data_IF_787799219205
#
_entry.id   IF_787799219205
#
_cell.length_a   1.000
_cell.length_b   1.000
_cell.length_c   1.000
_cell.angle_alpha   90.00
_cell.angle_beta   90.00
_cell.angle_gamma   90.00
#
_symmetry.space_group_name_H-M   'P 1'
#
loop_
_entity.id
_entity.type
_entity.pdbx_description
1 polymer ?
#
# COMPACT_ATOMS: atom_id res chain seq x y z
N UNK A 1 13.26 11.25 5.91
CA UNK A 1 14.32 10.68 6.29
C UNK A 1 14.27 9.55 5.18
N UNK A 2 15.78 9.16 4.54
CA UNK A 2 14.83 8.28 3.16
C UNK A 2 14.91 6.69 3.86
N UNK A 3 14.50 5.92 3.40
CA UNK A 3 14.33 3.99 3.52
C UNK A 3 13.30 3.72 4.71
N UNK A 4 12.73 4.56 5.51
CA UNK A 4 11.32 4.23 6.29
C UNK A 4 10.69 2.64 5.78
N UNK A 5 9.72 2.18 6.61
CA UNK A 5 9.06 1.40 5.55
C UNK A 5 8.38 0.25 6.74
N UNK A 6 7.08 0.08 6.56
CA UNK A 6 6.09 -0.39 6.99
C UNK A 6 6.43 -1.91 6.86
N UNK A 7 6.51 -2.93 7.94
CA UNK A 7 6.93 -3.98 7.86
C UNK A 7 5.62 -4.98 8.64
N UNK A 8 5.12 -5.75 7.56
CA UNK A 8 3.64 -6.62 7.58
C UNK A 8 3.89 -7.86 7.75
N UNK A 9 3.27 -8.82 8.80
CA UNK A 9 3.26 -9.81 8.69
C UNK A 9 1.84 -10.79 8.37
N UNK A 10 2.10 -11.11 6.98
CA UNK A 10 1.16 -11.48 6.34
C UNK A 10 0.66 -13.36 5.83
N UNK A 11 -0.63 -13.02 6.04
CA UNK A 11 -0.80 -15.13 5.50
C UNK A 11 -0.80 -15.08 3.84
N UNK A 12 -0.76 -13.49 2.93
CA UNK A 12 -1.24 -14.02 1.92
C UNK A 12 0.15 -14.14 1.03
N UNK A 13 0.40 -14.51 0.18
CA UNK A 13 1.43 -15.06 -0.65
C UNK A 13 1.62 -13.94 -1.48
N UNK A 14 2.83 -14.01 -2.47
CA UNK A 14 2.94 -12.57 -3.41
C UNK A 14 2.25 -12.52 -4.28
N UNK A 15 1.37 -13.34 -5.36
CA UNK A 15 0.75 -13.44 -6.18
C UNK A 15 -0.82 -12.78 -5.72
N UNK A 16 -1.36 -13.13 -4.74
CA UNK A 16 -2.22 -12.58 -4.06
C UNK A 16 -2.11 -11.37 -3.71
N UNK A 17 -0.62 -10.79 -3.06
CA UNK A 17 -0.65 -9.02 -2.88
C UNK A 17 -0.80 -8.43 -4.19
N UNK A 18 0.07 -8.80 -5.22
CA UNK A 18 -0.12 -8.02 -6.72
C UNK A 18 -1.21 -8.45 -7.15
N UNK A 19 -2.00 -9.14 -7.15
CA UNK A 19 -3.46 -9.17 -7.72
C UNK A 19 -4.49 -8.00 -7.26
N UNK A 20 -4.11 -8.24 -5.77
CA UNK A 20 -5.02 -6.99 -4.74
C UNK A 20 -4.21 -5.12 -4.79
N UNK A 21 -3.55 -5.08 -5.50
CA UNK A 21 -2.83 -3.71 -5.50
C UNK A 21 -1.77 -3.98 -4.22
N UNK A 22 -2.06 -4.19 -3.71
CA UNK A 22 -0.78 -4.31 -2.11
C UNK A 22 -1.07 -5.08 -1.65
N UNK A 23 -0.43 -4.78 0.22
CA UNK A 23 -0.79 -5.77 1.34
C UNK A 23 -1.97 -4.87 2.37
N UNK A 24 -3.34 -5.42 2.50
CA UNK A 24 -4.18 -4.82 2.45
C UNK A 24 -5.13 -5.65 4.26
N UNK A 25 -6.19 -5.41 4.56
CA UNK A 25 -6.72 -5.42 5.97
C UNK A 25 -6.05 -5.15 7.10
N UNK A 26 -5.18 -4.27 7.01
CA UNK A 26 -4.22 -3.96 7.92
C UNK A 26 -4.76 -2.87 9.45
N UNK A 27 -4.61 -3.40 10.50
CA UNK A 27 -5.08 -2.37 12.08
C UNK A 27 -3.52 -1.40 11.85
N UNK A 28 -3.68 -0.24 11.35
CA UNK A 28 -1.92 -0.08 11.37
C UNK A 28 -2.94 1.95 11.52
N UNK A 29 -1.62 2.48 11.49
CA UNK A 29 -1.57 4.06 11.69
C UNK A 29 -1.39 4.41 10.09
N UNK A 30 -2.42 5.14 9.56
CA UNK A 30 -2.77 5.83 8.12
C UNK A 30 -1.42 6.35 8.21
N UNK A 31 -1.26 7.68 9.36
CA UNK A 31 -0.68 8.77 9.28
C UNK A 31 1.07 8.23 9.19
N UNK A 32 1.64 7.43 10.04
CA UNK A 32 2.83 6.66 10.31
C UNK A 32 3.13 6.14 8.99
N UNK A 33 2.24 5.52 8.40
CA UNK A 33 2.52 4.53 7.24
C UNK A 33 2.35 5.12 5.90
N UNK A 34 1.86 6.44 5.92
CA UNK A 34 2.12 7.41 4.80
C UNK A 34 3.16 7.73 5.05
N UNK A 35 3.94 8.35 5.87
CA UNK A 35 5.75 8.50 6.02
C UNK A 35 6.58 7.40 5.47
N UNK A 36 6.23 6.17 5.35
CA UNK A 36 7.22 4.98 5.08
C UNK A 36 6.95 5.30 3.15
N UNK A 37 8.19 4.81 2.71
CA UNK A 37 8.50 4.70 1.32
C UNK A 37 8.53 2.98 0.52
N UNK A 38 8.40 2.66 1.70
CA UNK A 38 8.62 0.81 0.87
C UNK A 38 7.67 0.48 2.66
N UNK A 39 6.86 -1.12 1.75
CA UNK A 39 6.48 -2.28 2.42
C UNK A 39 7.04 -3.50 2.47
N UNK A 40 7.35 -3.98 3.87
CA UNK A 40 7.97 -5.20 3.16
C UNK A 40 7.48 -6.35 3.76
N UNK A 41 6.82 -7.33 3.12
CA UNK A 41 6.01 -8.37 3.35
C UNK A 41 6.82 -9.61 3.94
N UNK A 42 6.43 -10.12 4.93
CA UNK A 42 6.88 -11.33 5.65
C UNK A 42 5.90 -12.47 5.78
N UNK A 43 5.69 -13.80 5.46
CA UNK A 43 5.27 -14.73 5.70
C UNK A 43 5.05 -15.65 6.74
N UNK A 44 3.73 -14.68 7.01
CA UNK A 44 3.36 -15.54 8.23
C UNK A 44 2.70 -17.51 7.51
N UNK A 45 2.87 -18.54 8.33
CA UNK A 45 2.64 -19.54 8.12
C UNK A 45 1.66 -20.36 8.63
N UNK A 46 1.39 -19.51 9.70
CA UNK A 46 0.57 -20.09 10.85
C UNK A 46 -1.15 -19.83 10.67
N UNK A 47 -1.55 -19.36 8.67
CA UNK A 47 -2.16 -19.36 8.34
C UNK A 47 -2.22 -19.89 6.87
N UNK A 48 -3.24 -20.33 6.35
CA UNK A 48 -3.18 -20.87 5.08
C UNK A 48 -4.10 -20.46 4.00
N UNK A 49 -5.34 -19.76 4.84
CA UNK A 49 -5.98 -18.75 4.03
C UNK A 49 -5.95 -17.56 2.80
N UNK A 50 -4.51 -17.22 2.85
CA UNK A 50 -3.51 -16.55 1.55
C UNK A 50 -3.04 -16.91 1.02
N UNK A 51 -2.73 -18.53 1.01
CA UNK A 51 -2.20 -18.85 -0.23
C UNK A 51 -0.59 -18.74 0.07
N UNK A 52 0.13 -19.05 0.83
CA UNK A 52 1.70 -18.43 1.13
C UNK A 52 2.14 -19.22 0.14
N UNK A 53 3.07 -18.42 -0.18
CA UNK A 53 4.71 -18.32 -1.05
C UNK A 53 5.97 -18.72 -0.80
N UNK A 54 6.09 -17.89 0.49
CA UNK A 54 7.33 -17.82 1.28
C UNK A 54 7.71 -19.02 2.51
N UNK A 55 8.74 -18.72 3.20
CA UNK A 55 8.91 -19.49 4.37
C UNK A 55 8.60 -18.60 5.68
N UNK A 56 8.28 -19.18 6.47
CA UNK A 56 7.40 -18.50 7.48
C UNK A 56 8.63 -17.54 8.08
N UNK A 57 8.48 -16.94 8.60
CA UNK A 57 9.24 -15.67 8.35
C UNK A 57 10.06 -14.97 7.78
N UNK A 58 10.00 -15.39 6.33
CA UNK A 58 10.83 -14.73 5.74
C UNK A 58 10.10 -13.24 5.03
N UNK A 59 11.22 -12.39 4.86
CA UNK A 59 10.95 -11.36 3.83
C UNK A 59 10.84 -11.82 2.07
N UNK A 60 9.73 -11.55 1.58
CA UNK A 60 9.61 -12.11 0.27
C UNK A 60 9.00 -11.34 -0.46
N UNK A 61 8.50 -10.05 -0.26
CA UNK A 61 8.33 -9.35 -0.98
C UNK A 61 8.80 -7.69 -0.76
N UNK A 62 9.37 -7.03 -1.59
CA UNK A 62 9.48 -5.00 -1.03
C UNK A 62 8.47 -4.78 -2.30
N UNK A 63 7.54 -3.70 -1.70
CA UNK A 63 6.84 -3.07 -2.42
C UNK A 63 7.30 -1.52 -1.89
N UNK A 64 7.03 -0.26 -3.42
CA UNK A 64 7.39 1.08 -3.24
C UNK A 64 5.92 1.74 -2.84
N UNK A 65 5.60 2.10 -1.41
CA UNK A 65 4.29 2.47 -1.55
C UNK A 65 3.99 3.95 -2.45
N UNK A 66 2.26 3.55 -2.92
CA UNK A 66 1.68 4.52 -3.60
C UNK A 66 1.13 5.09 -3.16
N UNK A 67 0.00 4.93 -2.17
CA UNK A 67 -0.28 4.99 -1.33
C UNK A 67 -0.78 4.45 -0.07
N UNK A 68 -1.93 4.97 1.05
CA UNK A 68 -2.42 4.29 2.15
C UNK A 68 -3.81 4.05 2.06
N UNK A 69 -4.25 3.48 1.46
CA UNK A 69 -6.04 3.54 1.03
C UNK A 69 -7.04 2.77 2.29
N UNK A 70 -8.36 2.89 2.45
CA UNK A 70 -9.43 2.14 3.07
C UNK A 70 -9.29 0.67 2.19
N UNK A 71 -9.40 -0.40 3.27
CA UNK A 71 -9.78 -1.98 2.51
C UNK A 71 -10.64 -2.02 1.84
N UNK A 72 -11.35 -2.57 1.11
CA UNK A 72 -12.34 -2.99 0.25
C UNK A 72 -12.82 -3.88 0.56
N UNK A 73 -11.78 -4.74 0.89
CA UNK A 73 -11.96 -6.44 1.47
C UNK A 73 -13.67 -6.32 2.12
N UNK A 74 -14.62 -7.36 1.84
CA UNK A 74 -15.54 -7.83 2.62
C UNK A 74 -15.02 -7.90 4.36
N UNK A 75 -15.62 -7.50 5.37
CA UNK A 75 -15.36 -7.42 7.07
C UNK A 75 -14.07 -7.08 6.95
N UNK A 76 -13.72 -6.11 6.13
CA UNK A 76 -12.10 -5.04 6.99
C UNK A 76 -12.33 -3.75 6.94
N UNK A 77 -13.72 -3.56 7.66
CA UNK A 77 -14.04 -2.05 7.89
C UNK A 77 -13.12 -1.64 9.21
N UNK A 78 -12.96 -0.23 8.60
CA UNK A 78 -11.87 0.23 9.53
C UNK A 78 -10.01 -0.15 9.01
N UNK A 79 -9.89 -1.08 8.53
CA UNK A 79 -8.59 -1.66 8.08
C UNK A 79 -8.31 -0.67 6.49
N UNK A 80 -7.07 -0.98 6.81
CA UNK A 80 -6.19 -0.52 5.56
C UNK A 80 -5.62 -1.06 4.94
N UNK A 81 -5.17 -1.04 3.19
CA UNK A 81 -4.65 -0.99 2.51
C UNK A 81 -3.11 -0.23 2.05
N UNK A 82 -2.39 -0.91 1.57
CA UNK A 82 -0.91 -0.32 1.91
C UNK A 82 -0.82 -0.33 -0.02
N UNK A 83 -1.30 0.31 -0.50
CA UNK A 83 -0.88 -0.01 -2.15
C UNK A 83 0.35 0.26 -2.53
N UNK A 84 0.44 -0.17 -3.55
CA UNK A 84 2.60 -0.37 -3.95
C UNK A 84 2.22 0.21 -5.79
N UNK A 85 3.10 0.60 -6.11
CA UNK A 85 3.15 0.91 -7.47
C UNK A 85 4.77 0.16 -8.26
N UNK A 86 5.92 -0.32 -7.71
CA UNK A 86 6.49 -1.50 -8.08
C UNK A 86 6.92 -2.30 -6.77
N UNK A 87 7.28 -3.55 -7.09
CA UNK A 87 7.98 -4.47 -6.45
C UNK A 87 9.08 -4.95 -6.50
N UNK A 88 9.64 -5.56 -5.92
CA UNK A 88 11.25 -6.33 -5.67
C UNK A 88 10.70 -7.22 -5.07
N UNK A 89 11.14 -8.86 -5.34
CA UNK A 89 11.79 -9.52 -5.09
C UNK A 89 12.32 -10.04 -3.95
N UNK A 90 12.44 -10.04 -2.25
CA UNK A 90 13.62 -10.91 -1.59
C UNK A 90 13.09 -12.18 -1.05
N UNK A 91 14.28 -12.42 -0.42
CA UNK A 91 14.53 -13.53 0.44
C UNK A 91 15.28 -13.47 1.54
N UNK A 92 14.81 -12.33 2.78
CA UNK A 92 15.53 -12.91 3.86
C UNK A 92 14.76 -13.33 5.08
N UNK A 93 15.43 -14.62 5.65
CA UNK A 93 15.07 -15.49 6.75
C UNK A 93 14.92 -14.87 7.72
N UNK A 94 14.08 -15.11 8.63
CA UNK A 94 14.10 -14.68 10.19
C UNK A 94 13.59 -13.31 10.63
N UNK A 95 12.91 -12.47 9.65
CA UNK A 95 12.52 -11.36 9.50
C UNK A 95 12.16 -10.56 10.53
N UNK A 96 11.18 -11.87 10.81
CA UNK A 96 9.75 -11.16 11.89
C UNK A 96 10.18 -11.89 13.63
N UNK A 97 10.47 -10.67 14.05
CA UNK A 97 10.88 -11.10 15.69
C UNK A 97 9.78 -11.86 16.86
N UNK A 98 8.74 -12.11 16.33
CA UNK A 98 7.46 -12.32 17.08
C UNK A 98 6.40 -11.89 18.01
N UNK A 99 6.84 -10.33 16.93
CA UNK A 99 5.85 -9.16 18.02
C UNK A 99 4.06 -9.86 17.45
N UNK A 100 3.68 -9.15 18.85
CA UNK A 100 2.31 -9.61 18.18
C UNK A 100 1.08 -8.82 17.47
N UNK A 101 1.48 -7.88 17.69
CA UNK A 101 1.16 -7.18 16.37
C UNK A 101 1.61 -7.39 15.14
N UNK A 102 1.12 -7.70 14.04
CA UNK A 102 1.56 -7.95 12.41
C UNK A 102 1.93 -6.88 12.01
N UNK A 103 2.06 -5.69 12.53
CA UNK A 103 2.15 -4.87 11.34
C UNK A 103 3.75 -3.98 12.56
N UNK A 104 4.80 -3.35 11.92
CA UNK A 104 6.02 -3.01 12.21
C UNK A 104 6.29 -1.72 11.75
N UNK A 105 6.86 -0.81 12.45
CA UNK A 105 7.88 0.16 11.18
C UNK A 105 9.50 0.13 11.94
N UNK A 106 9.99 0.21 10.43
CA UNK A 106 11.39 -0.26 10.52
C UNK A 106 11.95 0.80 9.70
N UNK A 107 13.58 0.63 9.46
CA UNK A 107 14.25 0.91 8.16
C UNK A 107 14.55 -0.24 7.15
N UNK A 108 15.07 0.06 6.41
CA UNK A 108 15.47 -0.72 5.39
C UNK A 108 16.86 -1.51 5.88
N UNK A 109 17.58 -0.84 6.54
CA UNK A 109 18.97 -1.12 7.03
C UNK A 109 18.71 -1.50 7.94
N UNK A 110 18.05 -2.03 8.94
CA UNK A 110 17.39 -2.71 10.01
C UNK A 110 17.22 -4.60 9.24
N UNK A 111 16.24 -4.35 8.21
CA UNK A 111 16.42 -5.39 7.54
C UNK A 111 17.38 -6.08 6.56
N UNK A 112 18.42 -5.15 6.52
CA UNK A 112 19.58 -5.48 5.79
C UNK A 112 19.19 -5.53 4.45
N UNK A 113 18.49 -4.81 3.53
CA UNK A 113 17.59 -4.70 2.39
C UNK A 113 18.34 -3.58 1.68
N UNK A 114 19.12 -3.70 0.35
CA UNK A 114 19.65 -2.90 -0.05
C UNK A 114 19.59 -2.38 -1.61
N UNK A 115 18.62 -1.04 -2.13
CA UNK A 115 17.90 -1.05 -2.92
C UNK A 115 18.64 -0.91 -4.66
N UNK A 116 20.09 -0.84 -4.22
CA UNK A 116 20.88 -0.83 -5.44
C UNK A 116 20.99 -2.11 -5.88
N UNK A 117 20.44 -3.26 -5.49
CA UNK A 117 20.52 -4.60 -6.01
C UNK A 117 19.30 -5.58 -6.32
N UNK A 118 18.34 -4.37 -6.29
CA UNK A 118 16.90 -5.18 -6.03
C UNK A 118 16.58 -4.78 -7.39
N UNK A 119 15.93 -5.41 -8.49
CA UNK A 119 15.44 -5.08 -9.39
C UNK A 119 13.59 -5.09 -9.17
N UNK A 120 13.46 -3.23 -9.29
CA UNK A 120 11.84 -3.44 -9.05
C UNK A 120 11.31 -3.44 -10.45
N UNK A 121 9.76 -4.07 -10.50
CA UNK A 121 9.21 -4.79 -11.93
C UNK A 121 8.28 -3.23 -11.00
N UNK A 122 7.36 -3.05 -12.49
CA UNK A 122 5.96 -2.23 -12.18
C UNK A 122 4.92 -2.81 -11.64
N UNK A 123 4.06 -2.64 -10.97
CA UNK A 123 2.80 -3.51 -10.72
C UNK A 123 2.08 -3.23 -11.90
N UNK A 124 1.78 -4.23 -12.54
CA UNK A 124 0.69 -3.96 -13.79
C UNK A 124 -0.39 -3.98 -13.02
N UNK A 125 -1.26 -3.24 -12.84
CA UNK A 125 -2.89 -2.73 -12.72
C UNK A 125 -3.35 -3.61 -13.62
N UNK A 126 -3.83 -4.91 -13.77
CA UNK A 126 -4.95 -4.61 -15.13
C UNK A 126 -5.60 -3.64 -14.98
N UNK A 127 -6.05 -2.96 -15.58
CA UNK A 127 -7.27 -1.56 -15.56
C UNK A 127 -8.56 -3.15 -15.64
N UNK A 128 -9.43 -2.93 -14.15
CA UNK A 128 -10.09 -3.68 -13.58
C UNK A 128 -10.76 -4.42 -14.66
N UNK A 129 -11.06 -5.28 -15.45
CA UNK A 129 -11.34 -6.17 -16.45
C UNK A 129 -12.55 -6.58 -15.38
N UNK A 130 -13.13 -5.71 -14.86
CA UNK A 130 -14.59 -6.05 -14.95
C UNK A 130 -15.84 -4.54 -15.48
N UNK A 131 -16.03 -5.14 -16.69
CA UNK A 131 -17.43 -4.34 -17.45
C UNK A 131 -17.31 -3.03 -17.32
N UNK A 132 -16.31 -2.82 -18.51
CA UNK A 132 -17.04 -0.98 -18.49
C UNK A 132 -15.94 -0.64 -20.46
N UNK A 133 -16.26 -1.90 -21.16
CA UNK A 133 -16.39 -1.64 -22.51
C UNK A 133 -16.91 -0.40 -23.56
N UNK A 134 -18.38 0.10 -22.81
CA UNK A 134 -18.80 0.99 -23.30
C UNK A 134 -19.46 1.97 -22.40
N UNK A 135 -18.26 2.55 -21.52
CA UNK A 135 -18.33 4.50 -21.21
C UNK A 135 -17.57 5.08 -22.18
N UNK A 136 -18.10 5.94 -22.58
CA UNK A 136 -17.29 7.21 -22.97
C UNK A 136 -16.58 7.50 -22.37
N UNK A 137 -14.86 7.71 -22.69
CA UNK A 137 -14.38 8.37 -21.67
C UNK A 137 -14.70 9.54 -21.20
N UNK A 138 -14.37 9.43 -19.42
CA UNK A 138 -15.14 10.54 -18.96
C UNK A 138 -14.55 11.22 -19.01
N UNK A 139 -14.66 12.18 -20.03
CA UNK A 139 -13.87 13.76 -19.52
C UNK A 139 -14.44 13.84 -18.25
N UNK A 140 -13.25 14.12 -17.41
CA UNK A 140 -13.37 14.79 -16.52
C UNK A 140 -14.22 16.31 -16.49
N UNK A 141 -15.46 16.32 -16.03
CA UNK A 141 -16.16 17.60 -16.48
C UNK A 141 -14.74 18.75 -15.47
N UNK A 142 -14.88 19.53 -16.11
CA UNK A 142 -14.24 20.60 -15.77
C UNK A 142 -14.66 21.18 -14.52
N UNK A 143 -14.15 21.22 -13.28
CA UNK A 143 -14.68 21.82 -11.65
C UNK A 143 -13.93 22.69 -12.06
N UNK A 144 -14.84 23.90 -11.92
CA UNK A 144 -14.02 25.26 -10.90
C UNK A 144 -13.28 25.57 -10.08
N UNK A 145 -12.32 26.37 -9.32
CA UNK A 145 -12.07 26.46 -8.49
C UNK A 145 -12.43 26.14 -7.07
N UNK A 146 -13.54 26.95 -7.17
CA UNK A 146 -14.88 26.94 -5.84
C UNK A 146 -15.14 25.79 -5.43
N UNK A 147 -15.67 25.02 -6.58
CA UNK A 147 -16.11 23.64 -6.55
C UNK A 147 -14.98 22.44 -5.88
N UNK A 148 -13.89 22.62 -7.19
CA UNK A 148 -12.90 21.64 -6.30
C UNK A 148 -12.71 22.09 -4.63
N UNK A 149 -12.64 23.45 -4.35
CA UNK A 149 -11.99 23.42 -2.82
C UNK A 149 -13.45 23.21 -1.83
N UNK A 150 -14.80 23.38 -2.24
CA UNK A 150 -15.87 22.53 -1.88
C UNK A 150 -16.10 21.00 -1.33
N UNK A 151 -15.34 20.63 -2.62
CA UNK A 151 -15.15 19.11 -2.35
C UNK A 151 -14.54 18.64 -1.62
N UNK A 152 -13.05 19.25 -1.55
CA UNK A 152 -11.71 19.22 -0.67
C UNK A 152 -12.34 19.55 0.83
N UNK A 153 -12.88 20.63 0.64
CA UNK A 153 -13.54 20.63 2.07
C UNK A 153 -14.03 19.86 3.02
N UNK A 154 -15.25 18.88 2.23
CA UNK A 154 -15.80 18.14 2.62
C UNK A 154 -15.18 16.98 3.51
N UNK A 155 -14.20 16.54 2.01
CA UNK A 155 -13.17 15.50 2.30
C UNK A 155 -12.37 15.47 3.69
N UNK A 156 -11.86 16.88 3.28
CA UNK A 156 -11.12 16.74 4.83
C UNK A 156 -11.27 17.63 6.14
N UNK A 157 -13.13 17.66 5.79
CA UNK A 157 -13.49 18.04 6.94
C UNK A 157 -13.50 19.46 7.53
N UNK A 158 -12.95 20.65 6.69
CA UNK A 158 -12.52 21.48 7.44
C UNK A 158 -13.17 23.07 6.16
N UNK A 159 -13.22 24.20 6.71
CA UNK A 159 -14.32 25.28 6.23
C UNK A 159 -13.27 25.54 4.65
N UNK A 160 -13.95 25.77 3.89
CA UNK A 160 -13.37 25.91 2.46
C UNK A 160 -12.20 27.23 2.50
N UNK A 161 -12.83 28.15 3.00
CA UNK A 161 -11.45 29.58 3.42
C UNK A 161 -10.08 28.70 3.76
N UNK A 162 -9.77 27.94 4.30
CA UNK A 162 -8.54 26.98 4.57
C UNK A 162 -7.64 26.36 3.67
N UNK A 163 -8.45 26.04 2.41
CA UNK A 163 -7.97 25.52 1.45
C UNK A 163 -7.45 26.72 0.52
N UNK A 164 -6.13 26.00 -0.03
CA UNK A 164 -5.24 26.87 -1.40
C UNK A 164 -4.97 26.12 -2.17
N UNK A 165 -5.26 25.91 -3.32
CA UNK A 165 -4.79 25.97 -4.77
C UNK A 165 -3.90 26.21 -5.54
N UNK A 166 -2.85 25.44 -5.64
CA UNK A 166 -1.26 26.42 -6.33
C UNK A 166 -0.99 25.62 -7.84
N UNK A 167 -1.01 26.72 -8.60
CA UNK A 167 -0.73 25.55 -9.87
C UNK A 167 0.59 25.85 -10.68
N UNK A 168 1.40 25.41 -10.59
CA UNK A 168 2.94 25.70 -10.77
C UNK A 168 2.92 25.23 -12.26
N UNK A 169 3.38 26.17 -13.26
CA UNK A 169 3.56 25.73 -14.86
C UNK A 169 5.23 25.29 -14.97
#
# INVERSE_FOLDING_TARGET
MKNQCVVVLTARGKSRILKEGGSQAWRLNAHHAGKCSYVVCVQNRNKSWGQPEAKHHTAFLIGKISSISQSQEEGSQGRWIINISEYADISIPNVWDGNRNPVAYRTLEELNIDLENLQFNKLEQEPNVLEQANKPKEELEKISIPEAKRLLANYFDVPQENISITINM
#
